data_IF_474627234599
#
_entry.id   IF_474627234599
#
_cell.length_a   1.000
_cell.length_b   1.000
_cell.length_c   1.000
_cell.angle_alpha   90.00
_cell.angle_beta   90.00
_cell.angle_gamma   90.00
#
_symmetry.space_group_name_H-M   'P 1'
#
loop_
_entity.id
_entity.type
_entity.pdbx_description
1 polymer ?
#
# COMPACT_ATOMS: atom_id res chain seq x y z
N UNK A 1 6.23 13.54 4.26
CA UNK A 1 6.63 12.48 3.29
C UNK A 1 6.29 11.53 2.99
N UNK A 2 6.14 10.47 2.71
CA UNK A 2 5.88 8.87 3.51
C UNK A 2 6.35 8.04 2.10
N UNK A 3 6.98 6.90 2.60
CA UNK A 3 7.46 5.98 2.02
C UNK A 3 7.03 4.88 1.69
N UNK A 4 6.48 4.22 0.77
CA UNK A 4 5.44 3.01 0.43
C UNK A 4 6.83 2.16 -0.19
N UNK A 5 6.76 0.73 0.56
CA UNK A 5 7.11 -0.48 0.65
C UNK A 5 6.35 -1.49 0.31
N UNK A 6 6.15 -2.46 -0.67
CA UNK A 6 5.33 -3.76 -1.50
C UNK A 6 6.40 -5.40 -1.33
N UNK A 7 6.05 -6.05 -1.15
CA UNK A 7 6.82 -6.98 -1.85
C UNK A 7 7.39 -7.58 -3.48
N UNK A 8 6.18 -6.90 -4.13
CA UNK A 8 5.42 -7.38 -5.34
C UNK A 8 6.17 -5.82 -6.19
N UNK A 9 5.85 -4.78 -5.42
CA UNK A 9 6.24 -3.50 -6.02
C UNK A 9 7.13 -2.29 -5.48
N UNK A 10 7.47 -1.94 -7.00
CA UNK A 10 8.68 -0.83 -6.49
C UNK A 10 8.71 0.28 -4.76
N UNK A 11 9.47 0.65 -4.52
CA UNK A 11 9.46 1.31 -3.07
C UNK A 11 9.58 2.46 -3.49
N UNK A 12 8.68 3.63 -3.09
CA UNK A 12 8.78 4.79 -3.66
C UNK A 12 8.32 5.93 -2.63
N UNK A 13 8.69 7.11 -2.65
CA UNK A 13 8.04 8.04 -1.82
C UNK A 13 7.46 9.45 -2.41
N UNK A 14 6.51 9.79 -1.50
CA UNK A 14 5.56 11.46 -1.99
C UNK A 14 5.33 12.25 -0.91
N UNK A 15 5.65 12.99 -1.88
CA UNK A 15 5.64 14.43 -0.58
C UNK A 15 4.60 15.13 -0.54
N UNK A 16 3.24 15.11 -0.91
CA UNK A 16 2.24 14.86 -0.67
C UNK A 16 1.48 14.49 0.23
N UNK A 17 0.13 14.69 0.80
CA UNK A 17 -0.64 14.42 1.80
C UNK A 17 -1.17 12.75 2.10
N UNK A 18 -1.07 12.53 2.99
CA UNK A 18 -1.51 10.94 3.13
C UNK A 18 -2.77 10.10 2.23
N UNK A 19 -3.53 10.62 2.33
CA UNK A 19 -4.60 10.31 1.38
C UNK A 19 -4.94 10.06 -0.03
N UNK A 20 -4.01 11.62 -0.62
CA UNK A 20 -3.42 11.66 -1.92
C UNK A 20 -2.04 10.32 -2.43
N UNK A 21 -1.03 10.60 -1.44
CA UNK A 21 0.22 9.67 -1.40
C UNK A 21 -0.50 8.09 -1.58
N UNK A 22 -1.41 7.62 -0.66
CA UNK A 22 -1.82 5.87 -0.90
C UNK A 22 -2.54 6.26 -1.76
N UNK A 23 -3.56 7.10 -2.64
CA UNK A 23 -4.00 6.70 -3.76
C UNK A 23 -2.96 7.06 -5.44
N UNK A 24 -2.37 7.50 -4.90
CA UNK A 24 -1.30 8.10 -6.02
C UNK A 24 -0.01 6.36 -6.01
N UNK A 25 0.04 5.88 -4.73
CA UNK A 25 1.14 4.75 -5.12
C UNK A 25 -0.22 3.58 -5.89
N UNK A 26 -1.15 3.26 -5.39
CA UNK A 26 -2.47 2.60 -5.38
C UNK A 26 -2.42 2.38 -7.33
N UNK A 27 -2.76 3.93 -7.84
CA UNK A 27 -2.48 3.86 -9.19
C UNK A 27 -1.64 3.67 -10.18
N UNK A 28 -0.56 4.05 -9.91
CA UNK A 28 0.85 4.06 -10.01
C UNK A 28 1.59 2.80 -10.31
N UNK A 29 1.13 2.28 -9.48
CA UNK A 29 2.31 0.43 -8.98
C UNK A 29 1.40 -0.75 -8.50
N UNK A 30 0.22 -0.23 -8.10
CA UNK A 30 -1.03 -1.62 -7.72
C UNK A 30 -1.64 -2.05 -8.90
N UNK A 31 -1.93 -1.45 -9.68
CA UNK A 31 -2.64 -1.49 -11.27
C UNK A 31 -2.60 -2.55 -11.30
N UNK A 32 -1.70 -3.33 -11.75
CA UNK A 32 -1.56 -4.68 -12.34
C UNK A 32 -2.73 -5.55 -11.21
N UNK A 33 -2.16 -5.76 -10.22
CA UNK A 33 -2.76 -6.24 -9.18
C UNK A 33 -4.51 -6.00 -8.82
N UNK A 34 -5.00 -7.29 -8.98
CA UNK A 34 -7.00 -6.81 -8.76
C UNK A 34 -6.57 -7.24 -7.36
N UNK A 35 -6.70 -5.95 -6.15
CA UNK A 35 -6.20 -5.81 -4.86
C UNK A 35 -7.79 -5.18 -4.21
N UNK A 36 -7.48 -5.47 -3.13
CA UNK A 36 -8.73 -4.92 -1.76
C UNK A 36 -7.94 -4.80 -0.51
N UNK A 37 -8.05 -3.60 0.14
CA UNK A 37 -7.40 -3.13 1.13
C UNK A 37 -8.35 -3.76 2.25
N UNK A 38 -7.56 -4.69 3.47
CA UNK A 38 -8.44 -5.46 3.87
C UNK A 38 -8.29 -4.56 5.61
N UNK A 39 -6.83 -4.55 5.79
CA UNK A 39 -6.42 -4.02 7.58
C UNK A 39 -5.64 -2.92 7.41
N UNK A 40 -6.16 -1.79 7.96
CA UNK A 40 -4.98 -0.63 8.25
C UNK A 40 -4.58 -0.84 9.72
N UNK A 41 -3.09 -1.57 9.81
CA UNK A 41 -2.45 -1.62 11.54
C UNK A 41 -2.00 0.24 11.25
N UNK A 42 -2.08 1.17 12.50
CA UNK A 42 -1.49 1.93 12.88
C UNK A 42 -0.99 2.23 13.88
N UNK A 43 0.69 2.41 14.15
CA UNK A 43 1.59 2.20 15.46
C UNK A 43 2.28 3.30 15.29
N UNK A 44 2.66 3.82 16.55
CA UNK A 44 4.18 4.67 16.75
C UNK A 44 5.08 4.43 15.51
N UNK A 45 5.51 3.64 14.88
CA UNK A 45 6.27 3.42 13.81
C UNK A 45 6.37 3.81 11.99
N UNK A 46 4.36 3.43 11.98
CA UNK A 46 3.88 3.76 10.51
C UNK A 46 2.32 2.99 10.56
N UNK A 47 2.49 3.42 9.17
CA UNK A 47 0.59 2.66 8.76
C UNK A 47 0.90 1.22 8.12
N UNK A 48 0.36 -0.14 8.27
CA UNK A 48 0.60 -1.06 7.76
C UNK A 48 -0.63 -0.99 6.66
N UNK A 49 -0.88 -1.37 5.55
CA UNK A 49 -2.17 -1.33 4.79
C UNK A 49 -1.83 -3.10 4.30
N UNK A 50 -2.77 -4.15 4.25
CA UNK A 50 -3.02 -5.20 3.89
C UNK A 50 -3.56 -5.32 2.41
N UNK A 51 -2.96 -6.01 1.57
CA UNK A 51 -3.45 -5.97 -0.14
C UNK A 51 -3.74 -7.46 -0.21
N UNK A 52 -4.59 -7.69 -0.38
CA UNK A 52 -5.34 -8.80 -0.55
C UNK A 52 -6.12 -9.22 -1.97
N UNK A 53 -5.14 -10.71 -2.81
CA UNK A 53 -5.66 -10.52 -4.59
C UNK A 53 -7.38 -10.63 -4.66
N UNK A 54 -8.30 -9.97 -5.36
CA UNK A 54 -9.48 -10.46 -5.43
C UNK A 54 -10.25 -11.29 -5.42
N UNK A 55 -9.85 -12.05 -6.87
CA UNK A 55 -9.87 -13.16 -7.35
C UNK A 55 -9.71 -14.54 -6.61
N UNK A 56 -8.58 -14.35 -5.80
CA UNK A 56 -8.52 -15.74 -4.78
C UNK A 56 -8.73 -15.19 -2.84
N UNK A 57 -8.78 -14.07 -2.53
CA UNK A 57 -8.74 -13.83 -1.29
C UNK A 57 -7.05 -14.29 -0.91
N UNK A 58 -6.05 -14.07 -1.60
CA UNK A 58 -4.53 -14.22 -0.87
C UNK A 58 -4.15 -12.97 -0.50
N UNK A 59 -3.19 -13.00 0.34
CA UNK A 59 -2.86 -11.76 0.88
C UNK A 59 -1.80 -11.76 0.04
N UNK A 60 -1.13 -10.24 -0.75
CA UNK A 60 -0.29 -9.91 -1.86
C UNK A 60 1.04 -9.66 -0.74
N UNK A 61 0.57 -8.81 0.62
CA UNK A 61 2.00 -8.13 1.20
C UNK A 61 1.44 -7.22 1.79
N UNK A 62 2.05 -6.37 3.31
CA UNK A 62 1.87 -5.46 3.93
C UNK A 62 2.64 -4.58 3.16
N UNK A 63 2.03 -3.19 2.84
CA UNK A 63 2.36 -1.43 2.65
C UNK A 63 2.53 -1.01 3.50
N UNK A 64 4.18 -0.76 4.04
CA UNK A 64 4.44 -0.44 5.47
C UNK A 64 4.69 1.61 4.63
N UNK A 65 3.86 1.72 5.53
CA UNK A 65 4.16 3.81 5.32
C UNK A 65 4.62 4.17 6.42
N UNK A 66 5.35 4.89 6.35
CA UNK A 66 6.73 5.79 7.52
C UNK A 66 6.91 6.70 7.08
#
# INVERSE_FOLDING_TARGET
MYTFAHPLAPTVKYTCDLPTSVASYATDHLHEFDFFVIESETSLHGIGIELVEKGTGNALGIVSIH
#
